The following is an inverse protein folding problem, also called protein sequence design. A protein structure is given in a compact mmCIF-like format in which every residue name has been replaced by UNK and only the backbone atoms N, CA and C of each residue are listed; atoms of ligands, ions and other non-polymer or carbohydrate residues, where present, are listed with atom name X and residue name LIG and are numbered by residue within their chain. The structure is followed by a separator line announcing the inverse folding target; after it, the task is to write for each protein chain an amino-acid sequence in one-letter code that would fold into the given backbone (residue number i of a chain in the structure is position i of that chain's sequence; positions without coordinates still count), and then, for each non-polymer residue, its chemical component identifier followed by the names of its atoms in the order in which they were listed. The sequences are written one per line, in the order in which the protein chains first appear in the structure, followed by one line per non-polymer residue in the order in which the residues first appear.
data_IF_072072614550
#
_entry.id   IF_072072614550
#
_cell.length_a   1.000
_cell.length_b   1.000
_cell.length_c   1.000
_cell.angle_alpha   90.00
_cell.angle_beta   90.00
_cell.angle_gamma   90.00
#
_symmetry.space_group_name_H-M   'P 1'
#
loop_
_entity.id
_entity.type
_entity.pdbx_description
1 polymer ?
#
# COMPACT_ATOMS: atom_id res chain seq x y z
N UNK A 1 -7.21 -47.79 -13.19
CA UNK A 1 -6.09 -46.35 -12.64
C UNK A 1 -6.05 -46.73 -10.99
N UNK A 2 -4.39 -47.28 -10.69
CA UNK A 2 -3.74 -47.79 -9.61
C UNK A 2 -4.01 -46.23 -8.99
N UNK A 3 -3.97 -46.54 -7.56
CA UNK A 3 -4.15 -45.44 -6.42
C UNK A 3 -2.34 -44.78 -6.27
N UNK A 4 -1.67 -45.18 -7.35
CA UNK A 4 -0.06 -44.35 -7.71
C UNK A 4 -0.21 -43.45 -8.19
N UNK A 5 -1.15 -43.25 -9.24
CA UNK A 5 -1.01 -42.63 -10.68
C UNK A 5 -1.88 -40.96 -9.40
N UNK A 6 -2.73 -41.15 -8.76
CA UNK A 6 -3.28 -39.87 -7.55
C UNK A 6 -2.45 -39.00 -7.23
N UNK A 7 -1.39 -39.90 -6.64
CA UNK A 7 -0.35 -39.62 -5.34
C UNK A 7 1.05 -38.47 -6.30
N UNK A 8 1.08 -38.62 -7.55
CA UNK A 8 2.16 -38.48 -8.56
C UNK A 8 1.34 -37.43 -9.23
N UNK A 9 0.64 -36.95 -9.45
CA UNK A 9 -0.16 -35.86 -10.14
C UNK A 9 -0.17 -34.56 -8.82
N UNK A 10 -0.55 -35.18 -7.48
CA UNK A 10 -0.72 -34.19 -6.16
C UNK A 10 0.18 -33.74 -5.91
N UNK A 11 1.57 -34.63 -6.13
CA UNK A 11 2.98 -33.99 -5.77
C UNK A 11 3.59 -33.35 -6.84
N UNK A 12 3.23 -33.35 -8.36
CA UNK A 12 3.34 -32.54 -9.36
C UNK A 12 2.57 -30.83 -9.07
N UNK A 13 1.38 -31.32 -8.36
CA UNK A 13 1.07 -29.29 -8.47
C UNK A 13 1.57 -28.90 -7.77
N UNK A 14 2.00 -29.65 -5.85
CA UNK A 14 2.77 -29.04 -5.05
C UNK A 14 4.23 -28.43 -5.50
N UNK A 15 4.73 -29.42 -6.69
CA UNK A 15 6.00 -29.02 -6.59
C UNK A 15 6.09 -27.68 -7.71
N UNK A 16 5.08 -27.87 -8.46
CA UNK A 16 4.73 -26.57 -9.67
C UNK A 16 4.54 -24.95 -8.49
N UNK A 17 3.66 -25.34 -7.49
CA UNK A 17 3.53 -24.36 -6.66
C UNK A 17 4.40 -24.02 -5.93
N UNK A 18 6.26 -24.83 -5.85
CA UNK A 18 7.38 -24.50 -4.86
C UNK A 18 7.95 -23.98 -5.95
N UNK A 19 7.84 -23.75 -7.65
CA UNK A 19 8.29 -23.39 -8.37
C UNK A 19 8.69 -21.97 -8.90
N UNK A 20 6.93 -21.23 -8.40
CA UNK A 20 6.79 -20.25 -8.82
C UNK A 20 7.97 -18.79 -8.17
N UNK A 21 9.10 -18.87 -8.87
CA UNK A 21 9.65 -17.96 -8.82
C UNK A 21 9.72 -16.49 -8.13
N UNK A 22 9.08 -16.26 -6.73
CA UNK A 22 8.41 -14.68 -6.22
C UNK A 22 8.82 -13.90 -7.59
N UNK A 23 8.25 -13.63 -8.06
CA UNK A 23 8.77 -12.09 -9.29
C UNK A 23 9.16 -10.89 -8.14
N UNK A 24 8.58 -10.65 -6.94
CA UNK A 24 9.57 -9.85 -6.30
C UNK A 24 10.50 -9.73 -5.75
N UNK A 25 11.41 -11.39 -5.96
CA UNK A 25 12.37 -11.48 -4.60
C UNK A 25 13.71 -10.85 -4.89
N UNK A 26 13.91 -9.72 -5.96
CA UNK A 26 14.73 -8.66 -5.71
C UNK A 26 14.17 -7.37 -5.24
N UNK A 27 13.04 -7.37 -4.46
CA UNK A 27 12.79 -6.17 -3.79
C UNK A 27 13.14 -6.22 -2.13
N UNK A 28 13.71 -5.11 -1.87
CA UNK A 28 14.19 -5.32 -0.17
C UNK A 28 13.84 -3.84 0.04
N UNK A 29 14.08 -3.75 1.20
CA UNK A 29 13.42 -2.73 2.51
C UNK A 29 14.48 -1.42 2.17
N UNK A 30 14.72 -1.34 1.20
CA UNK A 30 15.90 0.33 0.95
C UNK A 30 14.61 1.45 0.60
N UNK A 31 15.30 2.53 0.99
CA UNK A 31 14.08 3.36 0.41
C UNK A 31 14.20 4.06 -0.83
N UNK A 32 12.79 4.15 -1.12
CA UNK A 32 12.59 4.18 -2.72
C UNK A 32 12.86 5.55 -3.39
N UNK A 33 12.94 5.32 -4.42
CA UNK A 33 13.14 6.54 -5.04
C UNK A 33 11.64 7.42 -4.86
N UNK A 34 11.49 8.30 -4.73
CA UNK A 34 10.46 9.21 -4.33
C UNK A 34 10.53 10.79 -4.88
N UNK A 35 9.17 11.14 -5.49
CA UNK A 35 9.33 12.77 -5.59
C UNK A 35 8.53 13.32 -4.53
N UNK A 36 8.74 14.12 -3.87
CA UNK A 36 8.72 15.34 -2.63
C UNK A 36 7.55 16.65 -3.00
N UNK A 37 6.58 15.91 -2.90
CA UNK A 37 5.59 17.36 -3.08
C UNK A 37 4.64 17.55 -2.22
N UNK A 38 4.82 17.56 -1.44
CA UNK A 38 4.65 17.94 0.36
C UNK A 38 3.13 19.15 -0.03
N UNK A 39 2.27 18.67 0.46
CA UNK A 39 0.75 20.13 0.18
C UNK A 39 1.02 20.77 1.33
N UNK A 40 0.50 21.98 0.68
CA UNK A 40 0.53 23.10 1.97
C UNK A 40 -0.12 22.43 3.15
N UNK A 41 0.26 23.20 4.02
CA UNK A 41 -0.57 23.38 5.18
C UNK A 41 -1.78 23.84 5.48
N UNK A 42 -2.78 22.86 5.87
CA UNK A 42 -4.16 23.28 6.17
C UNK A 42 -5.25 22.44 6.43
N UNK A 43 -6.38 22.56 7.18
CA UNK A 43 -7.15 22.16 8.07
C UNK A 43 -7.55 20.79 7.16
N UNK A 44 -8.00 21.12 5.66
CA UNK A 44 -8.62 20.16 4.99
C UNK A 44 -7.60 18.66 4.74
N UNK A 45 -6.98 18.97 4.31
CA UNK A 45 -5.48 17.70 4.06
C UNK A 45 -4.04 17.67 4.50
N UNK A 46 -3.86 18.59 5.25
CA UNK A 46 -2.60 18.92 5.72
C UNK A 46 -2.54 19.45 6.92
N UNK A 47 -3.12 19.42 8.27
CA UNK A 47 -3.09 19.90 9.69
C UNK A 47 -2.44 20.31 10.33
N UNK A 48 -0.74 19.56 9.74
CA UNK A 48 0.66 19.39 10.05
C UNK A 48 0.54 18.62 12.06
N UNK A 49 -0.35 18.28 12.72
CA UNK A 49 -0.19 17.33 13.57
C UNK A 49 0.53 16.03 13.51
N UNK A 50 1.70 16.38 14.05
CA UNK A 50 2.23 14.97 14.81
C UNK A 50 1.93 14.11 15.04
N UNK A 51 2.40 13.09 14.69
CA UNK A 51 2.66 11.45 15.20
C UNK A 51 3.12 11.36 16.26
N UNK A 52 2.94 10.92 17.39
CA UNK A 52 3.86 10.50 18.70
C UNK A 52 4.65 9.33 18.28
N UNK A 53 3.99 8.12 17.64
CA UNK A 53 4.38 6.72 17.29
C UNK A 53 3.62 6.15 16.34
N UNK A 54 4.30 5.98 15.37
CA UNK A 54 3.76 5.08 14.34
C UNK A 54 4.01 3.54 14.78
N UNK A 55 2.51 3.26 14.40
CA UNK A 55 2.27 1.62 14.94
C UNK A 55 2.04 0.92 13.94
N UNK A 56 1.36 1.58 12.62
CA UNK A 56 1.08 0.22 11.31
C UNK A 56 1.16 1.60 9.81
N UNK A 57 1.02 0.80 9.36
CA UNK A 57 1.10 1.58 7.81
C UNK A 57 -0.39 1.18 7.30
N UNK A 58 -1.42 1.90 6.52
CA UNK A 58 -2.53 1.57 6.47
C UNK A 58 -2.69 1.63 4.41
N UNK A 59 -2.74 0.61 3.93
CA UNK A 59 -3.16 0.49 2.13
C UNK A 59 -4.31 0.74 1.82
N UNK A 60 -4.72 1.89 0.96
CA UNK A 60 -5.79 2.12 0.55
C UNK A 60 -5.54 2.01 -1.06
N UNK A 61 -6.24 2.42 -1.90
CA UNK A 61 -6.71 2.27 -3.10
C UNK A 61 -7.52 3.59 -3.59
N UNK A 62 -7.43 4.80 -4.43
CA UNK A 62 -8.08 5.81 -4.95
C UNK A 62 -9.40 5.84 -5.24
N UNK A 63 -9.82 4.77 -5.75
CA UNK A 63 -11.33 4.35 -6.03
C UNK A 63 -11.64 5.04 -7.26
N UNK A 64 -10.35 5.88 -8.13
CA UNK A 64 -10.39 6.44 -9.40
C UNK A 64 -9.92 6.07 -10.06
N UNK A 65 -10.60 4.93 -11.09
CA UNK A 65 -9.68 3.95 -12.18
C UNK A 65 -8.68 5.27 -13.08
N UNK A 66 -7.61 4.81 -13.43
CA UNK A 66 -7.04 5.76 -14.32
C UNK A 66 -5.94 7.02 -13.77
N UNK A 67 -6.39 7.16 -12.96
CA UNK A 67 -6.14 9.02 -12.09
C UNK A 67 -4.66 8.38 -11.90
N UNK A 68 -3.78 9.35 -11.96
CA UNK A 68 -2.08 9.64 -11.90
C UNK A 68 -2.07 9.59 -10.68
N UNK A 69 -0.30 9.35 -9.84
CA UNK A 69 -0.40 9.77 -8.70
C UNK A 69 -0.38 11.41 -8.44
N UNK A 70 0.11 12.07 -9.78
CA UNK A 70 -0.32 13.57 -9.75
C UNK A 70 -1.61 14.47 -9.76
N UNK A 71 -2.41 13.26 -10.58
CA UNK A 71 -4.15 14.33 -10.24
C UNK A 71 -4.87 13.45 -8.80
N UNK A 72 -4.00 12.91 -7.82
CA UNK A 72 -4.13 12.30 -6.48
C UNK A 72 -3.72 13.18 -5.42
N UNK A 73 -2.44 13.64 -5.65
CA UNK A 73 -1.85 14.61 -4.99
C UNK A 73 -2.07 16.35 -5.23
N UNK A 74 -2.89 16.66 -6.43
CA UNK A 74 -3.50 17.70 -6.90
C UNK A 74 -4.70 18.30 -6.35
N UNK A 75 -5.30 16.84 -5.88
CA UNK A 75 -6.81 16.83 -5.67
C UNK A 75 -6.83 17.20 -3.95
N UNK A 76 -5.87 16.33 -3.02
CA UNK A 76 -5.76 16.94 -1.86
C UNK A 76 -5.36 18.32 -1.80
N UNK A 77 -4.37 18.95 -2.40
CA UNK A 77 -3.81 20.09 -1.92
C UNK A 77 -5.20 21.07 -2.63
N UNK A 78 -5.40 20.71 -3.63
CA UNK A 78 -6.98 21.75 -3.97
C UNK A 78 -7.99 21.44 -2.42
N UNK A 79 -7.92 21.08 -1.59
CA UNK A 79 -9.25 20.77 -0.34
C UNK A 79 -8.73 21.84 0.29
N UNK A 80 -7.68 22.34 0.12
CA UNK A 80 -7.71 23.93 0.83
C UNK A 80 -8.43 24.85 0.42
N UNK A 81 -8.44 25.20 -0.92
CA UNK A 81 -8.92 26.04 -1.66
C UNK A 81 -10.92 25.75 -1.36
N UNK A 82 -11.27 24.36 -1.89
CA UNK A 82 -12.56 23.74 -2.36
C UNK A 82 -13.37 23.52 -1.24
N UNK A 83 -12.69 23.49 0.01
CA UNK A 83 -13.16 22.90 1.16
C UNK A 83 -14.32 21.87 1.15
N UNK A 84 -14.43 20.87 0.18
CA UNK A 84 -15.63 19.93 0.21
C UNK A 84 -15.69 18.94 0.83
N UNK A 85 -14.41 18.76 1.18
CA UNK A 85 -14.22 17.50 2.35
C UNK A 85 -12.69 17.03 3.03
N UNK A 86 -12.41 16.56 3.50
CA UNK A 86 -11.06 16.37 4.41
C UNK A 86 -10.58 15.11 4.19
N UNK A 87 -9.92 15.01 3.34
CA UNK A 87 -8.84 13.79 2.69
C UNK A 87 -7.32 14.15 2.44
N UNK A 88 -6.84 12.99 2.45
CA UNK A 88 -5.05 13.11 2.16
C UNK A 88 -4.63 11.54 2.30
N UNK A 89 -2.98 11.61 2.43
CA UNK A 89 -2.31 10.54 2.43
C UNK A 89 -1.03 11.09 2.59
N UNK A 90 0.15 10.21 3.14
CA UNK A 90 1.49 10.39 3.01
C UNK A 90 1.83 10.06 2.08
N UNK A 91 1.53 9.32 1.42
CA UNK A 91 2.15 8.68 0.00
C UNK A 91 0.95 8.60 -1.13
N UNK A 92 1.02 8.29 -2.12
CA UNK A 92 0.57 7.90 -3.62
C UNK A 92 1.60 7.51 -4.56
N UNK A 93 1.22 6.24 -4.66
CA UNK A 93 2.08 5.49 -5.82
C UNK A 93 0.78 5.47 -7.27
N UNK A 94 1.64 6.03 -8.12
CA UNK A 94 0.87 5.99 -9.75
C UNK A 94 0.85 4.78 -10.51
N UNK A 95 0.16 4.99 -11.51
CA UNK A 95 0.08 3.71 -12.45
C UNK A 95 1.76 2.61 -12.94
N UNK A 96 2.59 3.64 -12.70
CA UNK A 96 4.15 2.74 -13.45
C UNK A 96 4.88 2.97 -12.23
N UNK A 97 4.64 2.73 -11.19
CA UNK A 97 4.65 2.80 -9.89
C UNK A 97 5.93 3.99 -9.10
N UNK A 98 5.69 5.61 -10.19
CA UNK A 98 6.30 6.72 -9.61
C UNK A 98 5.44 6.69 -7.79
N UNK A 99 6.50 7.26 -6.73
CA UNK A 99 5.99 7.60 -5.57
C UNK A 99 6.13 9.05 -5.55
N UNK A 100 4.86 9.75 -4.96
CA UNK A 100 4.75 10.74 -4.59
C UNK A 100 4.38 11.30 -3.16
N UNK A 101 5.25 11.73 -2.36
CA UNK A 101 5.39 11.82 -0.91
C UNK A 101 4.54 13.43 -0.66
N UNK A 102 3.84 13.21 -0.28
CA UNK A 102 2.70 13.80 -0.39
C UNK A 102 2.86 14.98 1.34
N UNK A 103 2.72 14.46 2.41
CA UNK A 103 3.02 14.61 3.87
C UNK A 103 3.86 13.82 4.58
N UNK A 104 4.95 14.50 5.38
CA UNK A 104 6.00 13.84 5.62
C UNK A 104 5.38 12.41 7.15
N UNK A 105 6.28 11.61 6.93
CA UNK A 105 6.01 10.42 7.94
C UNK A 105 5.50 10.58 9.30
N UNK A 106 6.42 11.75 10.13
CA UNK A 106 5.78 12.27 11.49
C UNK A 106 4.57 13.32 11.16
N UNK A 107 3.90 13.50 10.45
CA UNK A 107 2.58 14.04 10.34
C UNK A 107 1.44 13.15 9.43
N UNK A 108 0.46 13.63 10.71
CA UNK A 108 -1.32 13.06 10.44
C UNK A 108 -1.58 13.64 9.20
N UNK A 109 -2.35 12.45 8.28
CA UNK A 109 -2.76 12.46 7.44
C UNK A 109 -4.26 12.28 7.63
N UNK A 110 -5.58 12.42 6.44
CA UNK A 110 -6.74 12.01 6.80
C UNK A 110 -7.40 11.26 5.66
N UNK A 111 -6.74 9.68 6.46
CA UNK A 111 -6.97 8.71 5.12
C UNK A 111 -7.81 7.46 6.21
N UNK A 112 -7.40 7.37 7.25
CA UNK A 112 -7.77 6.16 8.23
C UNK A 112 -8.51 6.54 9.30
N UNK A 113 -9.20 7.28 9.57
CA UNK A 113 -10.43 7.77 10.26
C UNK A 113 -9.77 7.69 11.72
N UNK A 114 -9.84 6.46 12.86
CA UNK A 114 -9.61 6.79 14.13
C UNK A 114 -8.10 6.49 14.38
N UNK A 115 -7.75 5.83 13.08
CA UNK A 115 -5.78 5.08 13.53
C UNK A 115 -5.09 6.70 12.33
N UNK A 116 -5.96 7.66 11.88
CA UNK A 116 -4.74 8.34 11.29
C UNK A 116 -3.33 9.09 12.70
N UNK A 117 -3.88 9.03 13.75
CA UNK A 117 -3.10 9.53 14.52
C UNK A 117 -2.22 8.72 14.80
N UNK A 118 -1.76 7.37 14.24
CA UNK A 118 -0.79 6.37 14.69
C UNK A 118 -0.59 5.53 13.54
N UNK A 119 -0.85 6.24 12.66
CA UNK A 119 -0.34 5.16 11.05
C UNK A 119 -0.05 6.01 9.72
N UNK A 120 0.60 5.55 9.14
CA UNK A 120 1.65 6.02 7.94
C UNK A 120 0.24 5.67 6.72
N UNK A 121 -0.18 6.38 5.47
CA UNK A 121 -1.18 5.88 4.48
C UNK A 121 -0.52 6.18 3.20
N UNK A 122 -1.05 4.94 2.35
CA UNK A 122 -0.24 4.96 1.16
C UNK A 122 -1.58 4.85 0.38
N UNK A 123 -1.72 5.67 -0.57
CA UNK A 123 -3.13 5.71 -1.39
C UNK A 123 -2.26 5.21 -3.24
N UNK A 124 -2.92 3.76 -3.87
CA UNK A 124 -2.46 3.65 -4.66
C UNK A 124 -3.43 3.59 -6.17
N UNK A 125 -3.11 4.26 -6.97
CA UNK A 125 -3.75 4.46 -7.93
C UNK A 125 -3.49 2.96 -8.92
N UNK A 126 -4.96 2.48 -9.57
CA UNK A 126 -5.28 1.56 -10.40
C UNK A 126 -5.74 1.59 -11.77
N UNK A 127 -5.52 0.93 -12.73
CA UNK A 127 -6.48 1.09 -14.13
C UNK A 127 -7.97 0.96 -14.19
N UNK A 128 -8.42 -0.12 -13.70
CA UNK A 128 -9.52 -0.64 -13.86
C UNK A 128 -10.40 -0.52 -12.46
N UNK A 129 -11.56 -1.02 -12.70
CA UNK A 129 -12.79 -1.06 -11.95
C UNK A 129 -12.83 -2.01 -10.94
N UNK A 130 -11.54 -2.96 -11.24
CA UNK A 130 -11.74 -4.41 -10.19
C UNK A 130 -10.48 -3.74 -8.86
N UNK A 131 -9.61 -2.72 -9.20
CA UNK A 131 -9.03 -1.90 -8.27
C UNK A 131 -7.83 -3.15 -8.18
N UNK A 132 -7.55 -3.67 -9.21
CA UNK A 132 -5.98 -4.38 -8.98
C UNK A 132 -4.93 -3.36 -9.55
N UNK A 133 -3.74 -3.13 -8.58
CA UNK A 133 -2.61 -2.64 -9.20
C UNK A 133 -1.75 -3.26 -10.25
N UNK A 134 -1.20 -2.18 -10.70
CA UNK A 134 -0.08 -2.64 -12.10
C UNK A 134 1.09 -3.53 -11.49
N UNK A 135 1.78 -3.76 -12.15
CA UNK A 135 2.79 -4.93 -11.22
C UNK A 135 3.92 -3.60 -10.98
N UNK A 136 3.95 -2.69 -11.64
CA UNK A 136 4.41 -1.54 -11.33
C UNK A 136 4.07 -0.75 -9.59
N UNK A 137 3.38 -0.48 -9.98
CA UNK A 137 2.36 -0.16 -8.28
C UNK A 137 2.94 -1.10 -7.81
N UNK A 138 2.26 -2.21 -7.69
CA UNK A 138 2.48 -3.32 -6.34
C UNK A 138 3.67 -3.33 -6.07
N UNK A 139 5.22 -3.36 -7.12
CA UNK A 139 6.68 -3.36 -6.84
C UNK A 139 7.03 -2.34 -6.13
N UNK A 140 6.64 -0.98 -6.60
CA UNK A 140 6.69 -0.11 -5.73
C UNK A 140 6.16 0.35 -4.08
N UNK A 141 4.41 -0.50 -3.86
CA UNK A 141 4.20 -0.71 -2.42
C UNK A 141 4.53 -1.51 -1.68
N UNK A 142 5.34 -2.84 -2.44
CA UNK A 142 5.99 -3.69 -0.99
C UNK A 142 6.99 -2.66 -0.67
N UNK A 143 8.02 -2.13 -1.78
CA UNK A 143 9.47 -1.88 -1.39
C UNK A 143 8.83 -0.25 -0.36
N UNK A 144 8.13 0.58 -0.68
CA UNK A 144 7.43 1.51 0.02
C UNK A 144 7.50 0.85 1.94
N UNK A 145 6.08 -0.10 1.68
CA UNK A 145 5.78 -0.45 2.94
C UNK A 145 6.80 -1.27 3.29
N UNK A 146 7.96 -1.74 3.42
CA UNK A 146 8.93 -2.68 3.87
C UNK A 146 10.15 -1.62 4.26
N UNK A 147 10.54 -0.74 3.33
CA UNK A 147 10.84 0.49 3.87
C UNK A 147 10.21 1.76 5.32
N UNK A 148 9.20 1.38 5.11
CA UNK A 148 8.80 1.91 6.24
C UNK A 148 8.68 1.15 7.52
N UNK A 149 8.47 -0.13 7.49
CA UNK A 149 8.37 -1.53 8.10
C UNK A 149 9.61 -0.85 9.08
N UNK A 150 11.16 -0.77 8.38
CA UNK A 150 12.27 -0.99 9.23
C UNK A 150 12.23 0.73 9.56
N UNK A 151 12.19 1.00 9.02
CA UNK A 151 12.30 2.59 9.64
C UNK A 151 11.51 2.90 11.18
N UNK A 152 10.44 2.35 11.30
CA UNK A 152 9.23 2.36 12.02
C UNK A 152 9.42 1.26 13.24
N UNK A 153 10.35 -0.04 13.02
CA UNK A 153 10.66 -0.85 13.74
C UNK A 153 9.22 -1.56 13.74
N UNK A 154 8.51 -1.90 12.44
CA UNK A 154 7.69 -2.37 12.52
C UNK A 154 7.31 -4.13 11.44
N UNK A 155 6.75 -4.60 11.91
CA UNK A 155 6.83 -6.11 10.91
C UNK A 155 5.82 -5.54 9.95
N UNK A 156 5.78 -7.18 8.96
CA UNK A 156 4.34 -7.39 7.85
C UNK A 156 2.59 -7.61 8.56
N UNK A 157 2.75 -7.85 10.20
CA UNK A 157 1.55 -7.61 11.01
C UNK A 157 1.11 -6.85 11.12
N UNK A 158 1.96 -5.37 11.38
CA UNK A 158 1.18 -4.54 11.46
C UNK A 158 0.83 -3.34 10.58
N UNK A 159 1.10 -3.93 8.97
CA UNK A 159 0.65 -3.63 7.38
C UNK A 159 -1.15 -4.08 7.43
N UNK A 160 -2.06 -3.27 7.51
CA UNK A 160 -3.40 -2.91 7.42
C UNK A 160 -3.71 -2.36 6.34
N UNK A 161 -5.08 -3.13 6.15
CA UNK A 161 -6.20 -2.50 4.84
C UNK A 161 -7.01 -1.27 5.61
N UNK A 162 -7.52 -0.44 4.32
CA UNK A 162 -8.55 0.53 5.64
C UNK A 162 -9.99 0.02 5.74
N UNK A 163 -10.07 -1.45 4.75
CA UNK A 163 -10.86 -2.21 5.53
C UNK A 163 -11.21 -2.92 6.92
N UNK A 164 -9.20 -3.32 7.48
CA UNK A 164 -9.64 -3.64 8.70
C UNK A 164 -9.36 -2.41 9.73
N UNK A 165 -9.85 -1.19 9.37
CA UNK A 165 -9.95 0.15 10.34
C UNK A 165 -11.80 0.33 10.71
N UNK A 166 -12.07 0.16 9.33
CA UNK A 166 -13.71 0.86 9.16
C UNK A 166 -14.24 -0.17 8.64
N UNK A 167 -14.35 -1.40 7.52
CA UNK A 167 -14.90 -2.05 6.89
C UNK A 167 -15.54 -1.77 5.67
N UNK A 168 -14.78 -0.11 5.17
CA UNK A 168 -14.68 0.17 3.94
C UNK A 168 -14.40 -0.66 2.89
N UNK A 169 -14.72 -1.21 2.11
CA UNK A 169 -14.15 -2.02 0.78
C UNK A 169 -12.53 -1.44 0.08
N UNK A 170 -12.04 -0.66 1.48
CA UNK A 170 -10.62 -0.43 0.44
C UNK A 170 -9.30 -0.83 1.22
N UNK A 171 -8.33 -1.10 0.29
CA UNK A 171 -8.38 -1.21 -1.15
C UNK A 171 -9.23 -2.53 -1.83
N UNK A 172 -10.13 -2.36 -2.93
CA UNK A 172 -10.70 -3.45 -3.19
C UNK A 172 -10.16 -4.80 -3.81
N UNK A 173 -9.27 -4.80 -4.40
CA UNK A 173 -8.62 -5.96 -5.16
C UNK A 173 -8.46 -6.30 -3.62
N UNK A 174 -7.49 -5.92 -2.76
CA UNK A 174 -7.22 -6.59 -1.45
C UNK A 174 -8.32 -7.12 -0.46
N UNK A 175 -9.46 -6.63 -0.70
CA UNK A 175 -10.36 -7.20 0.46
C UNK A 175 -11.67 -8.25 -0.56
N UNK A 176 -11.62 -8.23 -1.48
CA UNK A 176 -12.56 -9.07 -2.49
C UNK A 176 -11.05 -10.72 -3.20
N UNK A 177 -10.35 -10.02 -2.48
CA UNK A 177 -9.40 -11.42 -2.57
C UNK A 177 -8.22 -11.57 -1.45
N UNK A 178 -8.50 -12.15 -0.33
CA UNK A 178 -8.01 -12.52 0.48
C UNK A 178 -6.19 -13.33 0.43
N UNK A 179 -6.35 -14.15 -0.74
CA UNK A 179 -4.97 -14.65 -0.86
C UNK A 179 -4.15 -13.80 -1.25
N UNK A 180 -4.60 -12.72 -1.99
CA UNK A 180 -4.02 -11.64 -2.95
C UNK A 180 -3.11 -10.51 -1.36
N UNK A 181 -3.71 -10.55 -0.72
CA UNK A 181 -3.57 -9.98 0.48
C UNK A 181 -2.96 -10.05 1.32
N UNK A 182 -3.03 -11.74 1.79
CA UNK A 182 -1.47 -12.45 2.48
C UNK A 182 -0.36 -12.60 1.18
N UNK A 183 -0.54 -12.73 0.34
CA UNK A 183 0.94 -12.32 -0.21
C UNK A 183 1.60 -11.14 0.00
N UNK A 184 0.35 -10.39 -0.43
CA UNK A 184 1.01 -9.03 -0.51
C UNK A 184 2.20 -9.06 0.76
N UNK A 185 1.43 -9.14 1.75
CA UNK A 185 2.19 -9.12 3.52
C UNK A 185 3.33 -9.95 3.45
N UNK A 186 3.35 -11.20 2.85
CA UNK A 186 4.37 -12.10 2.96
C UNK A 186 5.94 -11.75 1.84
N UNK A 187 5.17 -11.26 0.76
CA UNK A 187 6.17 -10.28 0.28
C UNK A 187 7.09 -9.22 0.82
N UNK A 188 6.16 -8.31 1.43
CA UNK A 188 6.72 -7.07 2.55
C UNK A 188 7.56 -7.81 3.46
N UNK A 189 7.38 -9.06 3.97
CA UNK A 189 8.26 -9.31 4.92
C UNK A 189 9.21 -10.36 4.52
N UNK A 190 9.24 -10.75 3.50
CA UNK A 190 10.07 -11.00 2.59
C UNK A 190 11.47 -10.28 2.38
N UNK A 191 10.73 -9.05 2.01
CA UNK A 191 11.85 -7.32 1.77
C UNK A 191 12.45 -7.84 2.59
N UNK A 192 11.94 -7.22 3.96
CA UNK A 192 12.23 -6.85 5.31
C UNK A 192 13.42 -7.59 5.84
N UNK A 193 13.79 -9.07 5.40
CA UNK A 193 14.07 -9.80 5.97
C UNK A 193 15.58 -9.86 4.99
N UNK A 194 15.44 -9.22 4.12
CA UNK A 194 16.71 -8.97 3.52
C UNK A 194 17.77 -7.73 3.80
N UNK A 195 17.52 -7.34 4.57
CA UNK A 195 18.26 -5.44 5.28
C UNK A 195 19.55 -6.23 5.57
#
# INVERSE_FOLDING_TARGET
RTPHEFYFIFSLQKYFHLIKKNQYADVDATQPEMDVQLLDVNPYSRPGTTIDHVNGIVVHYTANPGSTAQDNRDYFNGLKDSHETSASSNFVIGLEGEIIQCIPTWEMAYASNDRNTDTISIECCHPDENGKFTDATYRSLVQLTAWLCAKYDLTADQVIRHYDVTGKICPKYFVEDEDAWVEFRRNVQDALEKQ
#
